data_IF_648939057739
#
_entry.id   IF_648939057739
#
_cell.length_a   1.000
_cell.length_b   1.000
_cell.length_c   1.000
_cell.angle_alpha   90.00
_cell.angle_beta   90.00
_cell.angle_gamma   90.00
#
_symmetry.space_group_name_H-M   'P 1'
#
loop_
_entity.id
_entity.type
_entity.pdbx_description
1 polymer ?
#
# COMPACT_ATOMS: atom_id res chain seq x y z
N UNK A 1 12.69 26.72 -1.72
CA UNK A 1 12.65 25.55 -2.01
C UNK A 1 11.57 25.36 -2.42
N UNK A 2 11.13 24.05 -2.89
CA UNK A 2 9.96 23.14 -2.89
C UNK A 2 9.72 22.51 -1.87
N UNK A 3 8.58 22.80 -1.96
CA UNK A 3 7.55 21.83 -0.79
C UNK A 3 7.67 20.67 -1.13
N UNK A 4 7.33 20.02 0.30
CA UNK A 4 7.77 18.13 -0.29
C UNK A 4 5.98 17.75 -0.30
N UNK A 5 6.51 16.62 -1.35
CA UNK A 5 4.80 16.47 -1.86
C UNK A 5 4.17 15.59 -0.96
N UNK A 6 2.78 15.73 -1.85
CA UNK A 6 1.71 15.13 -0.27
C UNK A 6 1.66 13.81 -0.90
N UNK A 7 2.14 12.96 0.16
CA UNK A 7 1.75 11.19 0.09
C UNK A 7 0.94 10.08 0.56
N UNK A 8 0.38 9.86 -0.02
CA UNK A 8 -1.29 8.92 -0.30
C UNK A 8 -0.61 7.82 -0.23
N UNK A 9 -0.73 7.17 0.79
CA UNK A 9 -0.81 5.56 0.69
C UNK A 9 -2.43 4.81 1.09
N UNK A 10 -2.34 3.71 -0.04
CA UNK A 10 -3.11 2.69 -0.37
C UNK A 10 -3.11 1.25 0.03
N UNK A 11 -3.52 0.48 0.86
CA UNK A 11 -2.65 -0.80 1.26
C UNK A 11 -4.50 -1.86 1.34
N UNK A 12 -3.86 -3.06 1.00
CA UNK A 12 -5.50 -4.41 1.31
C UNK A 12 -4.88 -5.12 0.24
N UNK A 13 -5.76 -6.21 0.35
CA UNK A 13 -5.22 -7.05 -0.50
C UNK A 13 -5.61 -6.96 -2.06
N UNK A 14 -5.43 -8.14 -3.11
CA UNK A 14 -5.71 -7.98 -4.38
C UNK A 14 -7.43 -7.99 -4.63
N UNK A 15 -7.48 -7.63 -5.68
CA UNK A 15 -8.63 -7.36 -6.18
C UNK A 15 -10.37 -6.47 -5.40
N UNK A 16 -9.56 -5.29 -4.37
CA UNK A 16 -10.76 -4.46 -3.75
C UNK A 16 -10.78 -2.83 -4.74
N UNK A 17 -10.23 -2.85 -5.59
CA UNK A 17 -10.76 -1.49 -6.48
C UNK A 17 -10.05 -0.41 -5.97
N UNK A 18 -8.30 -0.84 -5.87
CA UNK A 18 -7.37 0.45 -5.42
C UNK A 18 -7.18 0.77 -6.54
N UNK A 19 -6.29 -0.15 -7.36
CA UNK A 19 -6.18 0.44 -8.60
C UNK A 19 -7.02 1.56 -9.66
N UNK A 20 -8.16 1.24 -9.78
CA UNK A 20 -9.24 1.85 -9.85
C UNK A 20 -9.23 3.30 -8.99
N UNK A 21 -9.30 3.31 -7.44
CA UNK A 21 -9.14 4.35 -6.83
C UNK A 21 -8.20 5.29 -7.35
N UNK A 22 -7.01 4.83 -7.60
CA UNK A 22 -6.09 5.60 -7.64
C UNK A 22 -5.43 6.27 -8.78
N UNK A 23 -6.11 5.81 -9.83
CA UNK A 23 -5.86 5.70 -11.30
C UNK A 23 -7.13 6.80 -11.16
N UNK A 24 -8.22 7.05 -10.20
CA UNK A 24 -9.03 8.30 -10.92
C UNK A 24 -8.60 9.34 -9.83
N UNK A 25 -8.17 8.93 -8.27
CA UNK A 25 -7.19 10.45 -8.06
C UNK A 25 -5.92 10.82 -8.80
N UNK A 26 -5.66 10.02 -9.01
CA UNK A 26 -4.21 10.73 -10.37
C UNK A 26 -4.81 11.42 -10.85
N UNK A 27 -6.15 11.16 -11.78
CA UNK A 27 -6.56 12.54 -12.73
C UNK A 27 -7.44 13.40 -12.21
N UNK A 28 -7.68 13.08 -10.92
CA UNK A 28 -8.13 14.61 -10.58
C UNK A 28 -6.88 15.14 -9.92
N UNK A 29 -6.36 15.12 -9.67
CA UNK A 29 -4.90 16.18 -9.10
C UNK A 29 -4.12 16.46 -10.14
N UNK A 30 -4.31 15.35 -11.41
CA UNK A 30 -3.62 16.22 -12.98
C UNK A 30 -4.37 16.86 -13.42
N UNK A 31 -5.76 17.06 -13.13
CA UNK A 31 -6.97 17.88 -13.78
C UNK A 31 -6.60 19.35 -12.74
N UNK A 32 -6.14 19.32 -11.65
CA UNK A 32 -5.79 20.33 -10.82
C UNK A 32 -4.82 20.80 -11.65
N UNK A 33 -3.69 20.67 -12.14
CA UNK A 33 -2.29 21.22 -12.79
C UNK A 33 -1.11 20.75 -11.88
N UNK A 34 -1.56 19.63 -11.12
CA UNK A 34 -0.06 19.22 -10.20
C UNK A 34 0.49 17.56 -10.65
N UNK A 35 1.82 18.14 -10.91
CA UNK A 35 2.66 16.80 -10.59
C UNK A 35 2.37 15.34 -9.74
N UNK A 36 1.95 14.37 -10.78
CA UNK A 36 1.36 13.25 -10.08
C UNK A 36 2.40 12.05 -10.49
N UNK A 37 3.04 11.74 -8.94
CA UNK A 37 3.83 10.44 -9.02
C UNK A 37 3.05 9.15 -8.49
N UNK A 38 2.42 8.07 -9.80
CA UNK A 38 2.41 6.97 -9.36
C UNK A 38 3.09 6.21 -8.92
N UNK A 39 3.31 5.51 -7.42
CA UNK A 39 4.10 4.33 -7.14
C UNK A 39 3.59 3.08 -7.12
N UNK A 40 3.66 2.36 -8.17
CA UNK A 40 2.83 1.15 -8.05
C UNK A 40 3.98 0.35 -8.59
N UNK A 41 4.77 -0.44 -7.64
CA UNK A 41 5.45 -1.72 -8.15
C UNK A 41 4.91 -3.18 -7.38
N UNK A 42 5.12 -3.90 -8.48
CA UNK A 42 3.50 -4.80 -8.81
C UNK A 42 4.50 -5.76 -8.20
N UNK A 43 3.75 -7.21 -7.32
CA UNK A 43 4.17 -8.46 -6.80
C UNK A 43 5.01 -9.14 -8.48
N UNK A 44 4.31 -8.77 -9.59
CA UNK A 44 5.14 -9.14 -10.83
C UNK A 44 6.02 -8.67 -11.21
N UNK A 45 6.65 -7.63 -10.78
CA UNK A 45 8.50 -7.30 -10.72
C UNK A 45 8.90 -8.24 -10.01
N UNK A 46 8.84 -8.30 -8.80
CA UNK A 46 9.47 -9.14 -7.46
C UNK A 46 9.06 -10.72 -8.52
N UNK A 47 7.86 -11.24 -8.64
CA UNK A 47 8.34 -12.37 -9.32
C UNK A 47 9.42 -12.50 -10.50
N UNK A 48 9.23 -11.85 -11.31
CA UNK A 48 9.91 -11.99 -12.67
C UNK A 48 11.63 -11.36 -12.07
N UNK A 49 11.44 -11.43 -10.61
CA UNK A 49 12.92 -11.64 -10.35
C UNK A 49 13.50 -12.30 -9.71
N UNK A 50 12.39 -13.72 -9.45
CA UNK A 50 12.55 -15.19 -9.24
C UNK A 50 12.12 -14.88 -7.79
N UNK A 51 11.94 -13.30 -7.06
CA UNK A 51 10.66 -13.77 -5.40
C UNK A 51 9.52 -14.14 -5.42
N UNK A 52 9.89 -15.13 -4.33
CA UNK A 52 8.48 -15.69 -4.17
C UNK A 52 7.65 -14.73 -3.51
N UNK A 53 6.26 -14.89 -3.63
CA UNK A 53 4.65 -13.86 -3.33
C UNK A 53 3.90 -14.52 -2.68
N UNK A 54 2.65 -13.35 -2.38
CA UNK A 54 1.71 -14.44 -1.70
C UNK A 54 1.81 -15.20 -0.53
N UNK A 55 1.44 -16.72 -0.87
CA UNK A 55 1.47 -17.89 0.57
C UNK A 55 2.99 -17.73 0.34
N UNK A 56 4.28 -17.75 -0.37
CA UNK A 56 5.15 -17.85 -0.37
C UNK A 56 6.38 -16.62 0.19
N UNK A 57 5.83 -15.76 0.65
CA UNK A 57 6.30 -14.63 1.08
C UNK A 57 7.43 -15.26 1.74
N UNK A 58 8.63 -14.50 1.70
CA UNK A 58 10.14 -14.62 2.19
C UNK A 58 10.29 -13.73 3.35
N UNK A 59 11.50 -13.23 3.71
CA UNK A 59 11.85 -12.49 4.56
C UNK A 59 12.23 -11.21 3.39
N UNK A 60 12.97 -12.09 2.29
CA UNK A 60 14.39 -11.29 1.13
C UNK A 60 13.50 -10.51 0.15
N UNK A 61 12.10 -11.16 0.13
CA UNK A 61 10.95 -10.76 -1.04
C UNK A 61 10.32 -9.67 -0.29
N UNK A 62 10.16 -9.69 1.26
CA UNK A 62 9.19 -8.50 1.69
C UNK A 62 10.16 -7.19 1.60
N UNK A 63 11.99 -7.77 2.30
CA UNK A 63 13.10 -6.68 2.03
C UNK A 63 12.87 -5.72 1.08
N UNK A 64 12.64 -7.10 -0.17
CA UNK A 64 13.09 -6.43 -1.35
C UNK A 64 11.64 -4.70 -2.22
N UNK A 65 10.83 -5.79 -1.25
CA UNK A 65 9.37 -4.89 -1.62
C UNK A 65 9.41 -3.60 -0.67
N UNK A 66 9.93 -3.62 0.24
CA UNK A 66 9.92 -2.54 0.95
C UNK A 66 11.33 -1.48 0.55
N UNK A 67 12.75 -2.19 0.40
CA UNK A 67 13.15 -1.56 0.02
C UNK A 67 12.96 -1.10 -1.20
N UNK A 68 12.41 -1.48 -2.49
CA UNK A 68 11.78 -0.98 -3.91
C UNK A 68 10.87 0.20 -4.00
N UNK A 69 9.55 0.07 -2.72
CA UNK A 69 8.52 0.99 -2.37
C UNK A 69 9.24 2.21 -2.11
N UNK A 70 10.65 2.15 -1.22
CA UNK A 70 11.16 3.66 -0.24
C UNK A 70 11.79 4.04 -1.12
N UNK A 71 12.75 3.47 -2.92
CA UNK A 71 13.50 4.21 -3.32
C UNK A 71 12.76 4.32 -4.24
N UNK A 72 11.41 4.43 -5.17
CA UNK A 72 10.47 4.68 -5.96
C UNK A 72 9.59 5.79 -4.69
N UNK A 73 9.15 6.00 -4.00
CA UNK A 73 9.08 7.48 -3.17
C UNK A 73 9.73 8.42 -3.05
N UNK A 74 11.31 8.09 -2.84
CA UNK A 74 12.40 9.07 -2.32
C UNK A 74 12.30 9.61 -3.81
N UNK A 75 12.54 8.95 -5.09
CA UNK A 75 12.72 9.57 -6.49
C UNK A 75 11.85 10.30 -6.95
N UNK A 76 10.39 10.08 -6.29
CA UNK A 76 9.18 11.09 -6.68
C UNK A 76 9.40 12.04 -5.91
N UNK A 77 9.75 12.03 -5.24
CA UNK A 77 10.16 13.75 -4.19
C UNK A 77 10.80 14.96 -5.17
N UNK A 78 11.56 14.40 -6.18
CA UNK A 78 12.50 15.24 -6.88
C UNK A 78 11.67 16.42 -7.95
N UNK A 79 10.37 15.88 -7.78
CA UNK A 79 9.12 16.34 -9.35
C UNK A 79 7.93 16.47 -8.92
N UNK A 80 7.30 15.37 -8.22
CA UNK A 80 5.97 15.37 -7.85
C UNK A 80 5.61 16.57 -6.79
N UNK A 81 4.03 16.97 -7.20
CA UNK A 81 3.48 17.74 -5.79
C UNK A 81 2.48 16.41 -5.04
N UNK A 82 2.37 15.30 -5.12
CA UNK A 82 1.64 14.35 -4.74
C UNK A 82 2.36 13.53 -5.65
N UNK A 83 2.10 12.44 -4.43
CA UNK A 83 3.17 11.12 -4.60
C UNK A 83 1.64 10.00 -4.36
N UNK A 84 1.34 8.94 -4.90
CA UNK A 84 0.15 7.79 -4.44
C UNK A 84 0.85 6.56 -4.43
N UNK A 85 0.67 6.07 -3.75
CA UNK A 85 1.45 4.94 -3.24
C UNK A 85 0.48 3.49 -3.16
N UNK A 86 0.18 2.46 -4.27
CA UNK A 86 0.10 1.52 -4.12
C UNK A 86 0.72 0.89 -3.54
N UNK A 87 -0.05 -0.10 -2.58
CA UNK A 87 0.87 -0.73 -1.64
C UNK A 87 2.58 -0.34 -0.94
N UNK A 88 2.07 0.37 0.37
CA UNK A 88 2.92 1.28 0.87
C UNK A 88 3.77 0.10 1.96
N UNK A 89 5.12 0.26 2.43
CA UNK A 89 5.90 -0.56 2.79
C UNK A 89 4.86 -1.66 4.30
N UNK A 90 3.73 -1.22 5.25
CA UNK A 90 3.32 -1.93 5.81
C UNK A 90 2.51 -3.21 5.03
N UNK A 91 2.11 -3.08 3.87
CA UNK A 91 1.43 -4.15 3.22
C UNK A 91 2.39 -5.09 2.87
N UNK A 92 3.20 -4.88 2.30
CA UNK A 92 4.71 -5.91 2.40
C UNK A 92 4.42 -6.88 3.33
N UNK A 93 4.79 -6.50 4.81
CA UNK A 93 5.16 -6.90 5.47
C UNK A 93 3.75 -7.53 6.06
N UNK A 94 2.63 -6.66 5.87
CA UNK A 94 1.38 -7.43 6.30
C UNK A 94 0.94 -9.07 5.18
N UNK A 95 2.09 -8.97 4.28
CA UNK A 95 1.38 -10.15 3.40
C UNK A 95 2.64 -11.38 3.61
N UNK A 96 3.78 -10.70 4.38
CA UNK A 96 5.03 -12.13 4.97
C UNK A 96 4.22 -12.41 6.16
N UNK A 97 3.20 -11.55 6.86
CA UNK A 97 2.72 -12.22 8.21
C UNK A 97 1.86 -13.09 8.21
N UNK A 98 0.97 -12.85 7.15
CA UNK A 98 -0.24 -13.48 6.29
C UNK A 98 0.40 -15.37 5.83
N UNK A 99 1.57 -15.17 5.17
CA UNK A 99 2.48 -16.06 4.48
C UNK A 99 3.09 -16.83 5.68
N UNK A 100 3.71 -16.16 6.59
CA UNK A 100 4.14 -17.30 7.67
C UNK A 100 3.04 -17.94 8.40
N UNK A 101 2.04 -17.66 8.68
CA UNK A 101 0.38 -17.94 9.12
C UNK A 101 0.47 -18.79 8.10
N UNK A 102 -0.12 -18.98 7.01
CA UNK A 102 -0.63 -19.83 6.10
C UNK A 102 -0.38 -20.70 6.10
N UNK A 103 1.26 -20.78 5.85
CA UNK A 103 1.99 -22.56 5.93
C UNK A 103 2.95 -22.65 6.78
N UNK A 104 2.73 -21.96 8.18
CA UNK A 104 2.79 -22.69 9.36
C UNK A 104 4.34 -22.44 9.18
N UNK A 105 4.86 -21.20 8.61
CA UNK A 105 6.40 -21.09 8.67
C UNK A 105 7.06 -20.14 10.07
N UNK A 106 7.98 -19.88 10.11
CA UNK A 106 8.44 -19.03 10.96
C UNK A 106 9.48 -18.42 10.52
N UNK A 107 10.36 -17.36 10.69
CA UNK A 107 11.23 -16.13 10.90
C UNK A 107 11.61 -15.90 11.68
N UNK A 108 13.42 -16.05 11.96
CA UNK A 108 13.78 -15.49 13.01
C UNK A 108 13.41 -14.10 13.74
N UNK A 109 12.83 -14.10 15.03
CA UNK A 109 12.46 -12.73 15.55
C UNK A 109 12.87 -11.45 15.17
N UNK A 110 14.32 -11.59 15.05
CA UNK A 110 15.73 -10.53 14.76
C UNK A 110 15.34 -9.87 13.30
N UNK A 111 14.86 -10.75 12.02
CA UNK A 111 14.29 -10.29 10.96
C UNK A 111 13.02 -9.75 10.66
N UNK A 112 11.90 -10.48 11.37
CA UNK A 112 10.86 -9.49 11.45
C UNK A 112 11.00 -8.06 12.10
N UNK A 113 11.46 -8.12 13.52
CA UNK A 113 12.04 -7.17 14.13
C UNK A 113 12.86 -5.85 13.04
N UNK A 114 13.15 -6.42 12.23
CA UNK A 114 14.36 -5.31 11.24
C UNK A 114 12.63 -4.71 10.24
N UNK A 115 12.13 -5.50 9.68
CA UNK A 115 11.40 -5.49 8.91
C UNK A 115 10.39 -4.33 9.44
N UNK A 116 10.13 -4.57 10.90
CA UNK A 116 8.48 -3.75 11.85
C UNK A 116 9.81 -2.43 11.84
N UNK A 117 11.33 -2.17 12.22
CA UNK A 117 11.57 -0.85 12.20
C UNK A 117 11.81 -0.08 11.01
N UNK A 118 11.43 -0.28 10.07
CA UNK A 118 11.45 0.10 7.88
C UNK A 118 10.22 0.53 8.43
N UNK A 119 9.50 -0.02 8.89
CA UNK A 119 7.64 0.41 9.05
C UNK A 119 8.05 1.31 9.68
N UNK A 120 7.86 1.05 10.80
CA UNK A 120 7.95 2.32 12.35
C UNK A 120 8.56 3.51 11.56
N UNK A 121 10.09 3.55 10.72
CA UNK A 121 10.44 4.47 10.75
C UNK A 121 10.10 5.27 9.04
N UNK A 122 8.94 4.60 8.32
CA UNK A 122 9.14 5.16 7.08
C UNK A 122 7.33 5.75 7.27
N UNK A 123 6.23 5.00 7.98
CA UNK A 123 5.29 5.33 7.83
C UNK A 123 4.63 6.92 7.97
N UNK A 124 5.55 7.34 9.26
CA UNK A 124 5.22 8.76 9.31
C UNK A 124 5.56 9.92 8.09
N UNK A 125 6.49 9.11 7.19
CA UNK A 125 6.03 10.01 5.40
C UNK A 125 4.54 9.88 4.89
N UNK A 126 3.99 9.24 5.00
CA UNK A 126 2.53 9.30 4.54
C UNK A 126 1.83 10.13 5.58
N UNK A 127 1.25 11.15 4.54
CA UNK A 127 0.51 12.18 4.70
C UNK A 127 -1.58 11.81 4.83
N UNK A 128 -1.64 10.93 4.66
CA UNK A 128 -3.03 10.18 4.49
C UNK A 128 -2.85 9.07 3.37
N UNK A 129 -3.24 7.66 5.04
CA UNK A 129 -3.58 6.46 4.42
C UNK A 129 -4.58 6.16 4.19
N UNK A 130 -4.59 5.08 3.16
CA UNK A 130 -6.20 3.90 2.57
C UNK A 130 -6.00 2.90 3.27
N UNK A 131 -6.37 2.08 3.34
CA UNK A 131 -7.00 0.51 3.58
C UNK A 131 -8.21 0.00 2.99
N UNK A 132 -7.83 -0.91 2.11
CA UNK A 132 -9.54 -1.67 1.56
C UNK A 132 -9.85 -2.55 2.19
N UNK A 133 -11.36 -2.55 2.45
CA UNK A 133 -11.87 -3.64 3.14
C UNK A 133 -11.98 -4.73 1.89
N UNK A 134 -11.70 -5.97 2.20
CA UNK A 134 -12.15 -7.02 1.40
C UNK A 134 -13.23 -7.17 1.54
N UNK A 135 -13.93 -7.45 0.56
CA UNK A 135 -15.56 -8.07 -0.17
C UNK A 135 -16.01 -8.90 -0.34
N UNK A 136 -16.29 -9.82 0.62
CA UNK A 136 -16.33 -11.55 0.16
C UNK A 136 -17.17 -11.23 -1.08
N UNK A 137 -18.19 -10.85 -1.25
CA UNK A 137 -19.58 -11.07 -2.27
C UNK A 137 -18.52 -10.66 -3.61
N UNK A 138 -17.48 -10.17 -3.58
CA UNK A 138 -16.61 -9.72 -5.45
C UNK A 138 -15.79 -11.19 -5.91
N UNK A 139 -16.78 -11.81 -7.06
CA UNK A 139 -15.83 -13.12 -7.84
C UNK A 139 -14.62 -12.37 -8.34
N UNK A 140 -13.83 -13.62 -8.22
CA UNK A 140 -11.95 -13.54 -8.38
C UNK A 140 -12.50 -13.22 -10.05
N UNK A 141 -11.34 -12.05 -10.74
CA UNK A 141 -11.29 -12.35 -12.15
C UNK A 141 -10.43 -13.55 -12.86
N UNK A 142 -10.42 -13.88 -13.65
CA UNK A 142 -9.47 -14.86 -14.36
C UNK A 142 -7.95 -14.62 -13.92
N UNK A 143 -7.34 -15.76 -14.37
CA UNK A 143 -5.79 -15.33 -13.33
C UNK A 143 -5.60 -14.87 -12.37
N UNK A 144 -6.42 -15.19 -11.24
CA UNK A 144 -6.21 -14.39 -9.93
C UNK A 144 -5.74 -15.66 -8.99
N UNK A 145 -5.23 -15.31 -7.86
CA UNK A 145 -4.76 -16.22 -6.84
C UNK A 145 -6.49 -16.83 -6.10
N UNK A 146 -6.15 -18.04 -6.95
CA UNK A 146 -7.33 -19.30 -5.84
C UNK A 146 -7.70 -19.23 -4.77
N UNK A 147 -6.62 -19.11 -4.05
CA UNK A 147 -6.11 -19.57 -2.57
C UNK A 147 -7.24 -18.45 -1.73
N UNK A 148 -8.41 -18.91 -1.76
CA UNK A 148 -9.61 -17.98 -0.86
C UNK A 148 -8.86 -17.77 0.30
N UNK A 149 -8.30 -18.74 1.09
CA UNK A 149 -8.44 -18.60 2.38
C UNK A 149 -6.69 -17.96 3.01
N UNK A 150 -5.53 -17.89 1.48
CA UNK A 150 -4.54 -17.10 1.84
C UNK A 150 -5.43 -15.60 1.78
N UNK A 151 -5.94 -15.60 0.72
CA UNK A 151 -6.40 -13.89 0.14
C UNK A 151 -7.42 -13.39 1.47
N UNK A 152 -7.86 -14.20 2.38
CA UNK A 152 -8.72 -13.33 3.96
C UNK A 152 -8.15 -13.47 4.61
N UNK A 153 -6.92 -14.16 4.86
CA UNK A 153 -5.80 -14.39 6.17
C UNK A 153 -4.89 -12.48 5.78
N UNK A 154 -4.79 -12.50 4.18
CA UNK A 154 -3.82 -11.77 3.85
C UNK A 154 -4.84 -10.07 4.34
N UNK A 155 -5.91 -9.84 4.13
CA UNK A 155 -6.87 -9.12 4.44
C UNK A 155 -6.74 -8.70 5.68
N UNK A 156 -7.05 -9.80 6.70
CA UNK A 156 -6.70 -9.64 8.01
C UNK A 156 -5.25 -9.20 8.66
N UNK A 157 -4.33 -9.78 8.08
CA UNK A 157 -2.72 -9.48 8.58
C UNK A 157 -2.37 -8.11 7.67
N UNK A 158 -2.92 -7.56 6.79
CA UNK A 158 -2.60 -6.18 6.24
C UNK A 158 -3.42 -5.67 7.13
N UNK A 159 -4.47 -5.68 7.57
CA UNK A 159 -5.01 -4.56 8.33
C UNK A 159 -4.66 -4.31 9.50
N UNK A 160 -4.22 -5.40 10.05
CA UNK A 160 -3.43 -5.37 11.33
C UNK A 160 -1.86 -4.52 11.44
N UNK A 161 -1.68 -4.86 10.33
CA UNK A 161 -0.02 -4.33 10.32
C UNK A 161 0.05 -3.06 9.90
N UNK A 162 -1.18 -2.52 9.13
CA UNK A 162 -1.53 -1.22 8.69
C UNK A 162 -1.96 -0.25 9.53
N UNK A 163 -3.21 -0.71 10.78
CA UNK A 163 -3.67 0.13 12.00
C UNK A 163 -2.38 0.01 13.01
N UNK A 164 -1.21 -0.86 12.92
CA UNK A 164 -0.10 -0.70 14.31
C UNK A 164 1.03 0.49 13.63
N UNK A 165 0.92 0.60 12.21
CA UNK A 165 1.99 1.95 11.82
C UNK A 165 1.34 2.75 10.94
N UNK A 166 -0.05 2.94 10.44
CA UNK A 166 -0.43 3.92 10.17
C UNK A 166 -2.42 4.26 10.96
N UNK A 167 -2.15 4.51 12.21
CA UNK A 167 -3.44 4.42 12.81
C UNK A 167 -4.67 5.42 12.22
N UNK A 168 -4.31 6.32 11.82
CA UNK A 168 -5.31 7.46 11.38
C UNK A 168 -5.44 6.80 9.84
N UNK A 169 -5.52 5.53 9.79
CA UNK A 169 -5.21 5.16 8.31
C UNK A 169 -7.55 5.30 8.27
N UNK A 170 -7.89 5.82 6.84
CA UNK A 170 -9.37 5.32 6.68
C UNK A 170 -9.62 3.87 5.91
N UNK A 171 -10.90 3.71 6.15
CA UNK A 171 -11.21 2.92 5.39
C UNK A 171 -11.68 2.99 3.86
N UNK A 172 -11.10 2.04 2.55
CA UNK A 172 -11.55 2.12 1.71
C UNK A 172 -12.52 1.19 1.22
N UNK A 173 -14.29 1.23 1.11
CA UNK A 173 -15.13 0.19 1.41
C UNK A 173 -15.78 -0.09 -0.43
N UNK A 174 -16.49 -0.92 -0.62
CA UNK A 174 -17.53 -0.90 -2.17
C UNK A 174 -18.07 0.27 -1.88
N UNK A 175 -17.96 0.63 -2.63
CA UNK A 175 -19.32 1.72 -3.05
C UNK A 175 -18.71 3.03 -2.43
N UNK A 176 -17.40 3.08 -1.44
CA UNK A 176 -16.89 4.25 -0.92
C UNK A 176 -15.97 5.61 -1.59
N UNK A 177 -15.60 5.15 -3.02
CA UNK A 177 -14.73 5.57 -3.84
C UNK A 177 -15.24 6.90 -3.59
N UNK A 178 -15.92 7.16 -4.01
CA UNK A 178 -16.52 9.19 -4.22
C UNK A 178 -16.56 9.56 -3.02
N UNK A 179 -16.43 9.43 -1.80
CA UNK A 179 -16.65 10.15 -0.34
C UNK A 179 -14.68 10.26 -0.27
N UNK A 180 -14.20 8.93 -0.38
CA UNK A 180 -12.84 8.61 -0.62
C UNK A 180 -12.12 9.92 -1.17
N UNK A 181 -12.32 9.69 -2.27
CA UNK A 181 -11.79 10.98 -3.60
C UNK A 181 -11.90 12.15 -2.99
N UNK A 182 -13.28 12.94 -2.23
CA UNK A 182 -13.66 13.98 -1.69
C UNK A 182 -12.67 14.16 -0.76
N UNK A 183 -12.40 12.97 0.54
CA UNK A 183 -12.01 13.18 1.61
C UNK A 183 -10.37 13.45 0.77
N UNK A 184 -9.75 12.77 0.49
CA UNK A 184 -8.37 12.87 -0.22
C UNK A 184 -7.88 14.23 -0.66
N UNK A 185 -8.88 14.90 -1.47
CA UNK A 185 -8.74 16.14 -1.93
C UNK A 185 -8.63 17.15 -0.93
N UNK A 186 -9.62 16.97 -0.33
CA UNK A 186 -9.90 18.17 1.18
C UNK A 186 -8.23 18.16 1.96
N UNK A 187 -8.26 16.92 2.05
CA UNK A 187 -7.09 16.74 2.86
C UNK A 187 -5.89 17.20 2.73
N UNK A 188 -5.64 16.66 1.41
CA UNK A 188 -4.60 18.07 0.45
C UNK A 188 -4.51 19.36 0.77
N UNK A 189 -5.79 19.45 0.39
CA UNK A 189 -6.45 21.01 0.44
C UNK A 189 -5.72 21.99 1.60
N UNK A 190 -6.38 21.57 2.77
CA UNK A 190 -5.92 21.81 4.28
C UNK A 190 -4.67 22.23 4.54
N UNK A 191 -3.64 20.70 4.35
CA UNK A 191 -2.44 20.48 4.01
C UNK A 191 -1.89 22.14 3.37
N UNK A 192 -2.18 22.02 2.53
CA UNK A 192 -1.47 23.45 1.88
C UNK A 192 -2.42 24.34 2.10
N UNK A 193 -3.30 24.89 2.47
CA UNK A 193 -3.59 26.24 2.83
C UNK A 193 -3.27 26.46 4.21
N UNK A 194 -2.37 25.72 4.72
CA UNK A 194 -1.93 25.54 6.17
C UNK A 194 -0.53 26.32 6.38
N UNK A 195 0.34 26.87 5.07
CA UNK A 195 1.30 27.35 5.01
C UNK A 195 1.37 28.57 4.39
#
# INVERSE_FOLDING_TARGET
MRRAPFRIAVAGTHSTGKTTFLKRLKALFEQRGLAVAYVHDSAVNAQDKGFPILADHTFESTAWLIARAIELETEATISADVILVDRPVADALGYLQAALLHTSRSIAPARLQALERICEAWAPEYDLAFVTVLDPSVELGEGRDGDVLFRARAAEEVTRVVDRFMPDRHLLRHGGADAALAFAIAAFDDKHRGV
#
